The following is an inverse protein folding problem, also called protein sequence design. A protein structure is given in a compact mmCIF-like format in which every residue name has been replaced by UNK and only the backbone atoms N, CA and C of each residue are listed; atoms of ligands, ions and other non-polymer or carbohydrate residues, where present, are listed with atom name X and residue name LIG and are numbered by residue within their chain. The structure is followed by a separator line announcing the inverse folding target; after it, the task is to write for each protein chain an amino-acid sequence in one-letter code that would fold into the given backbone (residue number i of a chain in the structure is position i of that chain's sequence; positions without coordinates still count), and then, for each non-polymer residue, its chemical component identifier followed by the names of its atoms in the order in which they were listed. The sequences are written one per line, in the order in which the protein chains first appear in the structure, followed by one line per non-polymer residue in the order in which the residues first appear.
data_IF_699375693284
#
_entry.id   IF_699375693284
#
_cell.length_a   1.000
_cell.length_b   1.000
_cell.length_c   1.000
_cell.angle_alpha   90.00
_cell.angle_beta   90.00
_cell.angle_gamma   90.00
#
_symmetry.space_group_name_H-M   'P 1'
#
loop_
_entity.id
_entity.type
_entity.pdbx_description
1 polymer ?
#
# COMPACT_ATOMS: atom_id res chain seq x y z
N UNK A 1 -17.58 -4.09 -10.42
CA UNK A 1 -16.51 -4.26 -10.23
C UNK A 1 -15.68 -5.01 -11.50
N UNK A 2 -14.44 -4.19 -12.15
CA UNK A 2 -13.98 -5.05 -13.25
C UNK A 2 -12.58 -5.75 -12.48
N UNK A 3 -12.36 -7.26 -13.71
CA UNK A 3 -11.12 -7.80 -13.80
C UNK A 3 -9.94 -6.94 -12.95
N UNK A 4 -9.65 -5.95 -13.72
CA UNK A 4 -8.79 -5.58 -13.35
C UNK A 4 -8.79 -4.64 -11.88
N UNK A 5 -9.65 -4.54 -11.30
CA UNK A 5 -9.62 -3.54 -10.10
C UNK A 5 -9.93 -5.02 -8.84
N UNK A 6 -10.11 -5.96 -9.49
CA UNK A 6 -10.52 -7.12 -8.68
C UNK A 6 -9.42 -7.41 -8.59
N UNK A 7 -7.95 -7.91 -9.64
CA UNK A 7 -6.94 -8.59 -9.61
C UNK A 7 -5.93 -7.24 -8.43
N UNK A 8 -6.21 -5.90 -8.74
CA UNK A 8 -5.50 -5.34 -7.75
C UNK A 8 -5.95 -5.18 -6.32
N UNK A 9 -7.21 -5.71 -5.90
CA UNK A 9 -7.62 -5.53 -4.87
C UNK A 9 -7.35 -6.90 -3.96
N UNK A 10 -6.88 -8.04 -4.94
CA UNK A 10 -6.68 -9.76 -4.49
C UNK A 10 -4.96 -8.90 -4.16
N UNK A 11 -4.37 -8.63 -4.46
CA UNK A 11 -3.24 -7.81 -4.55
C UNK A 11 -2.61 -7.35 -3.58
N UNK A 12 -3.74 -6.02 -3.15
CA UNK A 12 -3.47 -5.47 -1.99
C UNK A 12 -3.81 -6.29 -0.77
N UNK A 13 -4.52 -7.15 -0.95
CA UNK A 13 -5.58 -7.90 0.29
C UNK A 13 -4.45 -9.10 0.66
N UNK A 14 -3.68 -9.67 -0.44
CA UNK A 14 -2.53 -10.34 -0.09
C UNK A 14 -1.18 -9.49 1.08
N UNK A 15 -0.79 -8.40 0.40
CA UNK A 15 0.48 -7.45 0.30
C UNK A 15 -0.57 -6.83 2.19
N UNK A 16 -1.33 -6.75 2.72
CA UNK A 16 -2.04 -6.17 3.61
C UNK A 16 -1.98 -7.03 4.46
N UNK A 17 -2.71 -8.37 4.15
CA UNK A 17 -3.91 -8.75 5.22
C UNK A 17 -3.29 -10.31 5.25
N UNK A 18 -2.35 -10.86 4.01
CA UNK A 18 -2.51 -12.53 4.21
C UNK A 18 -2.16 -13.00 5.69
N UNK A 19 -2.47 -14.34 6.26
CA UNK A 19 -1.82 -14.62 7.39
C UNK A 19 -0.45 -14.52 7.86
N UNK A 20 0.46 -14.80 6.87
CA UNK A 20 1.65 -14.79 6.66
C UNK A 20 2.33 -14.02 5.53
N UNK A 21 3.55 -13.16 5.86
CA UNK A 21 4.01 -12.31 4.84
C UNK A 21 3.85 -10.80 4.73
N UNK A 22 2.69 -10.68 5.17
CA UNK A 22 1.91 -8.84 5.20
C UNK A 22 1.86 -8.29 6.40
N UNK A 23 1.47 -6.69 5.63
CA UNK A 23 1.37 -6.11 6.91
C UNK A 23 1.03 -6.03 8.04
N UNK A 24 -0.33 -6.44 8.40
CA UNK A 24 -0.66 -6.97 9.25
C UNK A 24 -0.16 -7.99 9.85
N UNK A 25 0.37 -8.68 9.48
CA UNK A 25 1.10 -9.89 10.48
C UNK A 25 2.13 -9.42 11.10
N UNK A 26 2.41 -8.13 10.96
CA UNK A 26 3.79 -7.41 11.87
C UNK A 26 3.00 -6.35 12.60
N UNK A 27 1.77 -5.92 12.90
CA UNK A 27 1.56 -4.55 12.91
C UNK A 27 1.25 -4.97 14.74
N UNK A 28 1.36 -6.57 15.26
CA UNK A 28 1.92 -6.48 16.86
C UNK A 28 3.61 -6.27 17.22
N UNK A 29 4.65 -6.81 16.47
CA UNK A 29 5.51 -6.60 16.85
C UNK A 29 6.09 -5.12 17.40
N UNK A 30 6.79 -4.83 18.69
CA UNK A 30 7.33 -3.90 18.68
C UNK A 30 8.82 -3.40 18.96
N UNK A 31 9.63 -2.66 19.60
CA UNK A 31 10.62 -2.22 19.43
C UNK A 31 10.87 -1.14 18.31
N UNK A 32 12.17 -0.20 18.71
CA UNK A 32 12.57 0.45 17.99
C UNK A 32 12.63 0.27 16.35
N UNK A 33 13.01 -0.80 15.98
CA UNK A 33 13.21 -0.86 14.39
C UNK A 33 11.69 -0.92 13.55
N UNK A 34 10.71 -2.28 14.77
CA UNK A 34 9.21 -2.26 14.22
C UNK A 34 8.78 -1.50 14.11
N UNK A 35 8.80 -0.13 14.77
CA UNK A 35 8.36 1.32 14.95
C UNK A 35 8.95 1.97 13.90
N UNK A 36 10.25 1.53 13.84
CA UNK A 36 10.73 2.56 12.27
C UNK A 36 10.11 2.34 10.87
N UNK A 37 10.19 0.61 10.95
CA UNK A 37 9.58 0.50 9.58
C UNK A 37 8.57 0.23 9.58
N UNK A 38 7.20 0.25 10.54
CA UNK A 38 5.72 0.46 10.49
C UNK A 38 5.58 2.16 10.44
N UNK A 39 5.89 2.74 10.71
CA UNK A 39 6.10 4.55 10.22
C UNK A 39 6.30 4.73 9.03
N UNK A 40 7.87 3.84 8.37
CA UNK A 40 7.99 4.05 7.04
C UNK A 40 7.37 3.06 5.73
N UNK A 41 6.99 2.57 6.08
CA UNK A 41 5.52 1.78 5.38
C UNK A 41 4.26 2.92 5.05
N UNK A 42 3.92 3.27 6.36
CA UNK A 42 2.39 4.25 6.48
C UNK A 42 2.78 5.25 5.72
N UNK A 43 4.48 6.26 6.04
CA UNK A 43 4.43 7.15 5.39
C UNK A 43 4.90 7.00 3.59
N UNK A 44 5.15 6.11 3.52
CA UNK A 44 5.21 5.60 1.62
C UNK A 44 3.87 5.61 0.88
N UNK A 45 3.22 4.50 1.49
CA UNK A 45 1.53 4.43 1.23
C UNK A 45 0.71 5.74 1.51
N UNK A 46 0.91 6.90 2.35
CA UNK A 46 -0.17 7.86 2.15
C UNK A 46 1.04 8.84 0.76
N UNK A 47 2.39 8.80 1.02
CA UNK A 47 2.27 9.43 -0.35
C UNK A 47 2.06 9.03 -1.49
N UNK A 48 2.42 7.67 -1.68
CA UNK A 48 1.49 7.05 -2.75
C UNK A 48 0.25 7.36 -3.16
N UNK A 49 -0.67 7.22 -2.21
CA UNK A 49 -1.88 7.37 -2.06
C UNK A 49 -2.15 9.10 -2.53
N UNK A 50 -1.57 10.04 -1.99
CA UNK A 50 -1.94 11.27 -1.97
C UNK A 50 -1.29 11.73 -3.77
N UNK A 51 -0.34 11.07 -4.13
CA UNK A 51 0.34 11.02 -5.68
C UNK A 51 -0.84 10.24 -6.68
N UNK A 52 -1.61 9.04 -6.24
CA UNK A 52 -2.81 9.06 -7.14
C UNK A 52 -3.86 9.72 -6.65
N UNK A 53 -4.19 10.75 -5.36
CA UNK A 53 -5.05 11.82 -5.33
C UNK A 53 -4.87 13.28 -5.86
N UNK A 54 -3.78 13.16 -6.74
CA UNK A 54 -3.56 14.75 -7.60
C UNK A 54 -4.07 14.33 -9.06
N UNK A 55 -4.37 12.89 -9.22
CA UNK A 55 -4.68 12.83 -10.83
C UNK A 55 -5.61 11.70 -10.73
N UNK A 56 -6.63 11.20 -9.99
CA UNK A 56 -7.59 10.59 -9.52
C UNK A 56 -8.67 11.46 -7.76
N UNK A 57 -9.89 11.44 -8.08
CA UNK A 57 -10.26 12.01 -6.89
C UNK A 57 -10.85 10.77 -5.96
N UNK A 58 -9.82 10.73 -4.83
CA UNK A 58 -9.86 9.93 -3.78
C UNK A 58 -9.87 10.75 -2.19
N UNK A 59 -10.51 9.65 -1.48
CA UNK A 59 -10.29 10.25 0.10
C UNK A 59 -9.10 10.51 0.21
N UNK A 60 -8.83 11.80 1.41
CA UNK A 60 -7.35 11.31 2.15
C UNK A 60 -7.21 10.20 3.33
N UNK A 61 -5.19 10.09 2.25
CA UNK A 61 -4.99 8.93 3.52
C UNK A 61 -4.71 9.06 4.94
N UNK A 62 -5.74 7.80 5.80
CA UNK A 62 -5.68 7.61 7.45
C UNK A 62 -4.12 8.02 7.70
N UNK A 63 -4.01 8.45 8.99
CA UNK A 63 -3.01 9.09 10.03
C UNK A 63 -2.62 8.07 10.96
N UNK A 64 -3.14 6.46 10.60
CA UNK A 64 -2.37 5.15 11.12
C UNK A 64 -2.31 3.57 10.21
N UNK A 65 -1.54 3.16 10.36
CA UNK A 65 -1.20 1.99 9.59
C UNK A 65 -2.34 1.06 9.37
N UNK A 66 -2.92 0.88 10.58
CA UNK A 66 -4.02 -0.69 10.43
C UNK A 66 -5.15 0.48 9.81
N UNK A 67 -5.51 1.41 9.64
CA UNK A 67 -6.45 2.31 8.87
C UNK A 67 -6.12 2.14 7.31
N UNK A 68 -4.87 2.44 7.45
CA UNK A 68 -4.10 2.73 5.83
C UNK A 68 -4.67 1.57 5.35
N UNK A 69 -4.65 0.14 5.44
CA UNK A 69 -4.22 -1.01 4.97
C UNK A 69 -6.04 -1.60 4.40
N UNK A 70 -6.93 -1.15 5.27
CA UNK A 70 -8.25 -0.73 4.87
C UNK A 70 -8.70 0.09 4.06
N UNK A 71 -8.54 1.61 3.76
CA UNK A 71 -8.73 2.51 3.22
C UNK A 71 -7.96 2.28 2.02
N UNK A 72 -6.88 1.62 1.60
CA UNK A 72 -6.66 0.90 0.03
C UNK A 72 -7.43 0.39 -0.66
N UNK A 73 -7.94 -0.64 0.15
CA UNK A 73 -9.59 -1.74 -0.72
C UNK A 73 -10.34 -1.09 -0.94
N UNK A 74 -10.69 0.07 0.14
CA UNK A 74 -12.15 0.82 0.13
C UNK A 74 -11.83 1.71 -0.83
N UNK A 75 -10.96 2.11 -1.02
CA UNK A 75 -10.93 3.35 -2.13
C UNK A 75 -10.68 2.44 -3.80
N UNK A 76 -9.95 1.56 -3.60
CA UNK A 76 -9.63 1.06 -5.18
C UNK A 76 -10.91 0.18 -5.50
N UNK A 77 -11.82 -0.15 -4.41
CA UNK A 77 -13.00 -1.03 -4.80
C UNK A 77 -14.06 0.35 -5.68
N UNK A 78 -13.78 1.76 -5.11
CA UNK A 78 -14.56 2.87 -5.78
C UNK A 78 -14.03 3.78 -6.96
N UNK A 79 -12.85 2.93 -7.24
CA UNK A 79 -12.05 3.64 -8.62
C UNK A 79 -12.97 2.73 -9.95
N UNK A 80 -12.85 3.76 -10.53
CA UNK A 80 -13.26 3.43 -12.33
C UNK A 80 -11.89 3.12 -12.74
N UNK A 81 -12.24 1.98 -13.76
CA UNK A 81 -11.32 1.32 -14.98
C UNK A 81 -10.38 1.91 -15.42
N UNK A 82 -10.93 2.92 -15.81
CA UNK A 82 -9.75 4.74 -16.62
C UNK A 82 -9.19 4.85 -15.93
N UNK A 83 -9.55 5.21 -14.48
CA UNK A 83 -8.47 6.00 -13.42
C UNK A 83 -7.72 4.95 -13.69
N UNK A 84 -7.31 3.56 -13.77
CA UNK A 84 -6.30 2.63 -13.47
C UNK A 84 -5.03 3.28 -14.21
N UNK A 85 -5.00 3.84 -15.66
CA UNK A 85 -4.54 3.83 -16.53
C UNK A 85 -3.92 5.55 -16.86
N UNK A 86 -4.31 5.94 -15.69
CA UNK A 86 -4.32 7.68 -15.45
C UNK A 86 -2.44 8.01 -15.28
N UNK A 87 -1.89 8.23 -16.12
CA UNK A 87 -0.07 8.94 -15.91
C UNK A 87 0.29 9.15 -14.83
N UNK A 88 0.85 9.11 -13.82
CA UNK A 88 1.47 9.86 -12.88
C UNK A 88 3.16 10.01 -13.00
N UNK A 89 3.91 11.11 -12.30
CA UNK A 89 5.22 11.21 -12.48
C UNK A 89 5.89 10.97 -10.79
N UNK A 90 6.61 9.58 -11.02
CA UNK A 90 6.81 8.89 -9.59
C UNK A 90 8.92 8.82 -9.84
N UNK A 91 9.45 9.75 -9.51
CA UNK A 91 10.99 9.83 -9.40
C UNK A 91 11.46 9.93 -10.67
N UNK A 92 11.24 10.61 -11.39
CA UNK A 92 11.68 11.29 -12.65
C UNK A 92 11.05 9.94 -13.53
N UNK A 93 9.69 8.80 -13.25
CA UNK A 93 9.20 8.29 -14.23
C UNK A 93 7.78 8.36 -14.26
N UNK A 94 7.53 8.34 -15.43
CA UNK A 94 5.97 7.79 -15.70
C UNK A 94 5.35 6.43 -15.15
N UNK A 95 4.46 6.82 -14.70
CA UNK A 95 3.80 5.46 -14.46
C UNK A 95 2.49 5.60 -14.34
N UNK A 96 1.24 4.41 -14.46
CA UNK A 96 -0.48 4.61 -14.45
C UNK A 96 -0.17 4.42 -12.82
N UNK A 97 -1.64 4.65 -12.14
CA UNK A 97 -2.42 4.96 -11.32
C UNK A 97 -2.36 3.34 -10.62
N UNK A 98 -2.30 2.34 -11.28
CA UNK A 98 -2.32 0.74 -11.38
C UNK A 98 -0.28 0.43 -11.03
N UNK A 99 -0.07 0.78 -11.72
CA UNK A 99 1.90 0.88 -11.59
C UNK A 99 2.21 1.12 -10.04
N UNK A 100 1.67 2.38 -9.66
CA UNK A 100 1.88 2.81 -8.33
C UNK A 100 1.23 2.17 -7.29
N UNK A 101 -0.05 1.39 -7.35
CA UNK A 101 -0.49 0.30 -6.14
C UNK A 101 -0.25 -0.76 -6.34
N UNK A 102 0.95 -1.60 -7.57
CA UNK A 102 1.56 -2.47 -7.29
C UNK A 102 2.64 -2.32 -6.90
N UNK A 103 3.60 -0.84 -7.34
CA UNK A 103 4.33 -1.02 -6.19
C UNK A 103 4.39 -0.75 -4.89
N UNK A 104 3.52 0.08 -4.22
CA UNK A 104 2.54 0.42 -2.82
C UNK A 104 3.13 -1.02 -2.43
N UNK A 105 2.08 -2.21 -3.34
CA UNK A 105 2.13 -3.19 -2.44
C UNK A 105 3.35 -4.01 -2.21
N UNK A 106 4.17 -4.03 -3.26
CA UNK A 106 5.82 -4.94 -3.32
C UNK A 106 6.72 -4.14 -2.20
N UNK A 107 6.24 -2.97 -1.97
CA UNK A 107 7.40 -2.28 -0.88
C UNK A 107 7.20 -2.58 0.38
N UNK A 108 5.77 -2.69 0.65
CA UNK A 108 5.23 -2.46 2.05
C UNK A 108 5.55 -4.35 2.16
N UNK A 109 5.49 -5.33 1.32
CA UNK A 109 5.29 -6.85 2.05
C UNK A 109 7.06 -6.82 2.06
N UNK A 110 7.87 -6.15 1.49
CA UNK A 110 9.15 -6.17 1.30
C UNK A 110 9.75 -5.55 2.98
N UNK A 111 9.58 -4.76 3.43
CA UNK A 111 9.64 -3.69 4.40
C UNK A 111 8.79 -4.65 5.88
N UNK A 112 7.15 -5.16 5.36
CA UNK A 112 6.70 -6.42 6.78
C UNK A 112 8.16 -7.80 6.71
N UNK A 113 8.69 -8.54 5.74
CA UNK A 113 9.04 -9.32 5.62
C UNK A 113 10.80 -9.24 6.50
N UNK A 114 11.38 -7.93 6.40
CA UNK A 114 12.55 -7.09 7.28
C UNK A 114 12.00 -7.08 8.57
N UNK A 115 10.76 -7.02 9.08
CA UNK A 115 10.41 -7.27 10.74
C UNK A 115 10.28 -8.80 11.04
N UNK A 116 9.53 -9.33 10.18
CA UNK A 116 9.68 -10.67 10.32
C UNK A 116 10.75 -11.93 10.73
N UNK A 117 12.06 -11.41 9.62
CA UNK A 117 12.80 -12.04 10.50
C UNK A 117 13.21 -11.36 12.19
N UNK A 118 12.80 -12.30 12.98
CA UNK A 118 13.15 -12.37 14.39
C UNK A 118 14.95 -12.13 14.90
N UNK A 119 16.12 -12.16 13.78
CA UNK A 119 17.28 -12.78 14.35
C UNK A 119 18.11 -12.25 14.06
N UNK A 120 17.81 -10.45 13.97
CA UNK A 120 18.27 -9.42 13.11
C UNK A 120 19.31 -7.91 13.69
N UNK A 121 18.61 -7.91 15.46
CA UNK A 121 19.66 -7.19 15.98
C UNK A 121 20.03 -8.26 17.21
#
# INVERSE_FOLDING_TARGET
MTPRISELCALLQEANFDPWESVSSVLHLTGPRAERLKAHILETKQNDWKLIGSVVQVPLPPADLASMLEYELQVLRNLEDSSLDLPLQYCDREMTVAGMIRLSARHSVWHAGQMALKHLD
#
